data_IF_379563597697
#
_entry.id   IF_379563597697
#
_cell.length_a   1.000
_cell.length_b   1.000
_cell.length_c   1.000
_cell.angle_alpha   90.00
_cell.angle_beta   90.00
_cell.angle_gamma   90.00
#
_symmetry.space_group_name_H-M   'P 1'
#
loop_
_entity.id
_entity.type
_entity.pdbx_description
1 polymer ?
#
# COMPACT_ATOMS: atom_id res chain seq x y z
N UNK A 1 -6.03 -1.17 -4.08
CA UNK A 1 -4.45 -0.37 -4.21
C UNK A 1 -3.75 -1.62 -4.74
N UNK A 2 -2.71 -1.46 -5.45
CA UNK A 2 -1.92 -2.13 -6.12
C UNK A 2 -1.32 -2.95 -4.84
N UNK A 3 -1.12 -3.72 -4.70
CA UNK A 3 -0.02 -5.30 -4.18
C UNK A 3 0.96 -5.58 -4.23
N UNK A 4 1.30 -5.58 -5.77
CA UNK A 4 2.90 -5.85 -6.31
C UNK A 4 3.27 -4.97 -6.95
N UNK A 5 4.72 -5.46 -7.55
CA UNK A 5 5.66 -3.91 -7.81
C UNK A 5 5.27 -4.18 -9.57
N UNK A 6 4.93 -5.31 -10.57
CA UNK A 6 3.90 -5.18 -11.74
C UNK A 6 2.72 -4.70 -11.79
N UNK A 7 1.94 -4.14 -10.46
CA UNK A 7 0.80 -4.09 -10.50
C UNK A 7 1.02 -2.00 -10.33
N UNK A 8 2.05 -2.08 -9.82
CA UNK A 8 2.37 -0.62 -9.20
C UNK A 8 2.96 -0.09 -10.83
N UNK A 9 3.86 -0.89 -11.77
CA UNK A 9 4.19 -0.19 -12.89
C UNK A 9 3.41 -0.17 -13.87
N UNK A 10 2.01 -0.84 -13.66
CA UNK A 10 1.44 -1.04 -14.74
C UNK A 10 0.70 0.23 -14.30
N UNK A 11 -0.09 0.82 -13.09
CA UNK A 11 -0.66 1.89 -12.97
C UNK A 11 0.30 2.93 -12.83
N UNK A 12 1.41 3.23 -12.87
CA UNK A 12 2.48 4.38 -13.26
C UNK A 12 2.34 4.66 -14.77
N UNK A 13 2.93 3.47 -15.30
CA UNK A 13 2.86 3.25 -16.81
C UNK A 13 1.67 3.76 -17.59
N UNK A 14 0.46 3.62 -17.68
CA UNK A 14 -0.78 3.93 -17.79
C UNK A 14 -0.89 5.54 -17.07
N UNK A 15 -0.66 5.52 -16.16
CA UNK A 15 -0.57 7.35 -15.56
C UNK A 15 0.24 8.16 -16.72
N UNK A 16 1.64 7.72 -17.22
CA UNK A 16 2.20 8.57 -17.45
C UNK A 16 2.21 8.46 -19.04
N UNK A 17 1.57 7.28 -19.51
CA UNK A 17 1.40 7.03 -20.80
C UNK A 17 0.29 8.13 -21.09
N UNK A 18 -0.90 8.50 -20.28
CA UNK A 18 -2.00 9.37 -20.86
C UNK A 18 -1.57 10.64 -20.86
N UNK A 19 0.01 11.47 -20.55
CA UNK A 19 0.29 12.48 -21.43
C UNK A 19 0.83 12.61 -22.15
N UNK A 20 1.40 11.34 -22.55
CA UNK A 20 2.07 11.68 -23.57
C UNK A 20 1.04 11.01 -25.47
N UNK A 21 0.42 12.15 -25.57
CA UNK A 21 -0.26 12.22 -26.59
C UNK A 21 0.63 11.66 -28.03
N UNK A 22 1.77 11.84 -28.37
CA UNK A 22 2.23 11.50 -29.34
C UNK A 22 2.90 10.44 -29.61
N UNK A 23 2.70 9.75 -28.61
CA UNK A 23 3.20 8.36 -27.97
C UNK A 23 4.77 7.82 -28.10
N UNK A 24 5.45 9.20 -27.91
CA UNK A 24 7.20 9.38 -27.99
C UNK A 24 7.83 8.64 -27.01
N UNK A 25 7.20 8.44 -25.98
CA UNK A 25 7.80 7.52 -24.89
C UNK A 25 8.59 8.52 -23.72
N UNK A 26 8.46 9.60 -24.15
CA UNK A 26 9.99 11.03 -23.34
C UNK A 26 8.03 11.69 -23.05
N UNK A 27 8.29 12.41 -21.49
CA UNK A 27 7.83 13.14 -21.06
C UNK A 27 8.80 14.56 -19.85
N UNK A 28 8.43 15.68 -19.85
CA UNK A 28 9.01 16.33 -19.73
C UNK A 28 8.80 16.58 -17.81
N UNK A 29 9.69 16.44 -16.95
CA UNK A 29 10.01 16.50 -15.32
C UNK A 29 8.86 17.09 -15.03
N UNK A 30 8.45 18.29 -15.49
CA UNK A 30 7.21 19.10 -14.83
C UNK A 30 5.97 17.64 -14.88
N UNK A 31 5.84 17.81 -16.36
CA UNK A 31 4.81 16.88 -16.56
C UNK A 31 4.88 15.35 -15.80
N UNK A 32 5.58 14.43 -15.68
CA UNK A 32 5.77 13.49 -14.70
C UNK A 32 5.54 13.81 -13.76
N UNK A 33 5.79 14.88 -12.72
CA UNK A 33 5.82 15.15 -11.79
C UNK A 33 4.07 15.31 -11.27
N UNK A 34 3.46 16.41 -12.48
CA UNK A 34 1.75 16.34 -12.28
C UNK A 34 1.16 15.18 -12.43
N UNK A 35 1.30 14.00 -13.26
CA UNK A 35 0.70 13.03 -13.76
C UNK A 35 1.17 11.73 -12.28
N UNK A 36 2.06 12.02 -11.39
CA UNK A 36 2.31 11.12 -10.48
C UNK A 36 1.25 11.61 -9.69
N UNK A 37 0.75 12.99 -9.15
CA UNK A 37 -0.14 13.51 -8.47
C UNK A 37 -1.59 12.79 -8.70
N UNK A 38 -2.03 13.14 -10.43
CA UNK A 38 -3.44 12.75 -10.36
C UNK A 38 -2.87 11.34 -10.66
N UNK A 39 -2.17 10.09 -10.21
CA UNK A 39 -2.55 8.68 -10.47
C UNK A 39 -2.94 8.10 -9.67
N UNK A 40 -3.10 9.10 -8.53
CA UNK A 40 -4.26 8.03 -7.28
C UNK A 40 -3.72 7.12 -6.74
N UNK A 41 -2.41 6.94 -6.63
CA UNK A 41 -1.62 6.47 -5.80
C UNK A 41 -1.24 6.79 -4.17
N UNK A 42 -1.79 7.86 -3.31
CA UNK A 42 -2.32 8.22 -2.48
C UNK A 42 -0.56 8.75 -1.87
N UNK A 43 0.15 9.02 -3.00
CA UNK A 43 1.21 9.70 -2.93
C UNK A 43 1.63 11.06 -2.36
N UNK A 44 2.39 11.28 -1.41
CA UNK A 44 2.66 12.39 -0.78
C UNK A 44 3.36 13.54 -1.56
N UNK A 45 3.34 14.71 -1.56
CA UNK A 45 4.21 15.92 -2.33
C UNK A 45 6.00 15.68 -1.72
N UNK A 46 6.35 15.08 -0.57
CA UNK A 46 7.78 14.54 -0.60
C UNK A 46 8.07 13.61 -1.10
N UNK A 47 7.22 12.48 -1.07
CA UNK A 47 7.35 11.28 -1.69
C UNK A 47 7.32 11.17 -3.56
N UNK A 48 6.80 11.78 -3.97
CA UNK A 48 6.49 12.55 -5.26
C UNK A 48 8.04 12.65 -5.63
N UNK A 49 8.94 13.91 -4.67
CA UNK A 49 10.08 14.80 -4.81
C UNK A 49 11.04 13.40 -4.79
N UNK A 50 11.10 12.40 -3.43
CA UNK A 50 11.78 11.34 -4.01
C UNK A 50 11.74 10.61 -4.73
N UNK A 51 10.59 10.39 -5.09
CA UNK A 51 10.82 9.49 -6.86
C UNK A 51 11.10 10.50 -8.03
N UNK A 52 10.57 11.46 -8.06
CA UNK A 52 11.22 11.95 -8.92
C UNK A 52 12.62 11.92 -8.83
N UNK A 53 13.66 12.16 -8.01
CA UNK A 53 15.44 11.91 -7.77
C UNK A 53 15.76 10.50 -8.74
N UNK A 54 14.86 9.87 -9.16
CA UNK A 54 15.53 8.68 -10.21
C UNK A 54 15.15 8.97 -11.40
N UNK A 55 14.83 10.38 -11.66
CA UNK A 55 14.61 10.64 -13.34
C UNK A 55 15.72 11.07 -13.92
N UNK A 56 16.14 10.00 -14.83
CA UNK A 56 17.64 10.48 -16.09
C UNK A 56 16.76 11.19 -16.53
N UNK A 57 17.29 12.77 -16.91
CA UNK A 57 16.74 13.09 -17.88
C UNK A 57 17.67 12.94 -19.27
N UNK A 58 17.40 13.53 -20.11
CA UNK A 58 17.81 12.82 -21.30
C UNK A 58 18.18 14.23 -22.24
N UNK A 59 18.26 14.18 -23.59
CA UNK A 59 18.26 15.37 -23.95
C UNK A 59 16.73 16.36 -23.76
N UNK A 60 17.17 17.84 -23.78
CA UNK A 60 15.92 19.10 -23.80
C UNK A 60 14.71 18.80 -22.84
N UNK A 61 15.50 18.14 -21.47
CA UNK A 61 14.15 18.71 -19.81
C UNK A 61 13.73 16.82 -20.55
N UNK A 62 13.93 16.13 -21.25
CA UNK A 62 13.02 15.09 -21.47
C UNK A 62 13.26 13.70 -21.04
N UNK A 63 12.37 12.69 -20.03
CA UNK A 63 12.32 11.57 -19.53
C UNK A 63 11.87 10.30 -19.87
N UNK A 64 12.66 9.58 -20.56
CA UNK A 64 12.24 8.40 -21.10
C UNK A 64 11.09 7.46 -20.03
N UNK A 65 10.18 7.73 -19.98
CA UNK A 65 8.92 7.39 -18.87
C UNK A 65 8.98 5.87 -18.60
N UNK A 66 8.76 5.14 -19.62
CA UNK A 66 9.19 3.04 -19.38
C UNK A 66 10.14 3.12 -18.64
N UNK A 67 11.38 3.43 -18.52
CA UNK A 67 12.96 3.45 -17.89
C UNK A 67 12.27 4.04 -16.39
N UNK A 68 11.80 5.22 -16.39
CA UNK A 68 11.18 6.04 -15.00
C UNK A 68 11.00 4.88 -14.19
N UNK A 69 9.64 4.50 -14.58
CA UNK A 69 8.86 3.20 -13.79
C UNK A 69 9.53 2.49 -13.45
N UNK A 70 10.00 1.49 -14.36
CA UNK A 70 11.05 0.42 -13.67
C UNK A 70 11.65 0.98 -12.24
N UNK A 71 12.65 1.67 -12.58
CA UNK A 71 13.03 2.35 -11.53
C UNK A 71 12.55 2.54 -9.82
N UNK A 72 10.93 3.48 -10.62
CA UNK A 72 10.33 4.21 -9.18
C UNK A 72 9.56 3.06 -8.57
N UNK A 73 9.30 2.05 -9.48
CA UNK A 73 8.21 1.09 -9.00
C UNK A 73 8.39 0.24 -7.35
N UNK A 74 9.61 -0.23 -7.44
CA UNK A 74 10.00 -0.57 -6.08
C UNK A 74 9.93 0.04 -4.58
N UNK A 75 9.92 1.34 -4.99
CA UNK A 75 9.91 2.62 -4.16
C UNK A 75 8.71 2.81 -4.27
N UNK A 76 8.24 3.08 -4.96
CA UNK A 76 6.41 3.66 -4.78
C UNK A 76 5.63 2.08 -4.16
N UNK A 77 5.86 1.52 -4.45
CA UNK A 77 5.50 0.55 -3.64
C UNK A 77 5.79 0.24 -1.67
N UNK A 78 7.15 0.59 -1.61
CA UNK A 78 7.40 0.80 -0.23
C UNK A 78 6.66 2.10 0.63
N UNK A 79 6.33 3.37 -0.39
CA UNK A 79 5.77 4.10 0.16
C UNK A 79 4.30 3.87 0.62
N UNK A 80 3.79 2.99 -0.47
CA UNK A 80 2.17 2.73 -0.48
C UNK A 80 2.07 1.87 0.65
N UNK A 81 2.63 1.35 1.26
CA UNK A 81 2.61 0.16 1.82
C UNK A 81 2.66 0.73 3.40
N UNK A 82 3.81 1.57 3.86
CA UNK A 82 4.30 2.11 4.93
C UNK A 82 3.11 3.43 5.40
N UNK A 83 2.44 3.78 4.14
CA UNK A 83 1.58 4.80 4.86
C UNK A 83 0.08 4.19 4.95
N UNK A 84 -0.17 2.65 4.46
CA UNK A 84 -1.02 2.35 4.99
C UNK A 84 -1.28 1.48 5.72
N UNK A 85 -0.05 0.91 6.30
CA UNK A 85 0.66 0.18 7.68
C UNK A 85 0.43 1.32 8.89
N UNK A 86 0.73 2.83 8.17
CA UNK A 86 0.72 4.19 9.76
C UNK A 86 -0.52 4.18 9.81
N UNK A 87 -1.24 4.53 8.64
CA UNK A 87 -3.02 4.60 9.09
C UNK A 87 -3.65 3.26 9.70
N UNK A 88 -2.90 2.22 9.49
CA UNK A 88 -4.04 1.18 10.21
C UNK A 88 -3.79 1.25 11.67
N UNK A 89 -2.21 1.33 11.90
CA UNK A 89 -1.96 1.25 13.31
C UNK A 89 -2.50 2.43 13.93
N UNK A 90 -3.06 3.47 13.34
CA UNK A 90 -3.84 4.66 14.01
C UNK A 90 -5.00 4.02 14.09
N UNK A 91 -6.05 3.18 13.21
CA UNK A 91 -7.61 2.91 13.16
C UNK A 91 -7.40 1.75 14.69
N UNK A 92 -6.01 1.08 14.40
CA UNK A 92 -6.33 -0.02 15.53
C UNK A 92 -6.39 0.36 16.80
N UNK A 93 -6.19 1.24 17.43
CA UNK A 93 -6.55 1.63 18.62
C UNK A 93 -8.33 2.25 19.02
N UNK A 94 -8.49 2.60 18.00
CA UNK A 94 -10.00 3.51 18.13
C UNK A 94 -10.73 1.99 17.21
N UNK A 95 -10.44 1.41 16.87
CA UNK A 95 -11.19 -0.19 16.71
C UNK A 95 -10.98 -0.65 18.01
N UNK A 96 -10.27 -0.79 18.93
CA UNK A 96 -9.89 -1.72 20.53
C UNK A 96 -10.76 -0.70 21.28
N UNK A 97 -11.76 -0.03 21.39
CA UNK A 97 -13.10 0.39 22.00
C UNK A 97 -14.15 -0.16 21.70
N UNK A 98 -14.15 -0.69 20.23
CA UNK A 98 -15.89 -0.90 19.88
C UNK A 98 -15.36 -2.75 20.37
N UNK A 99 -16.87 -3.14 21.15
CA UNK A 99 -16.73 -4.47 21.82
C UNK A 99 -16.16 -5.47 20.85
N UNK A 100 -16.21 -5.60 19.28
CA UNK A 100 -15.67 -6.58 18.30
C UNK A 100 -14.17 -7.59 18.97
N UNK A 101 -13.51 -6.38 19.11
CA UNK A 101 -12.06 -6.48 19.29
C UNK A 101 -11.90 -7.97 20.14
N UNK A 102 -12.52 -8.23 21.10
CA UNK A 102 -12.58 -9.21 22.24
C UNK A 102 -13.28 -10.84 21.53
N UNK A 103 -13.92 -10.64 19.99
CA UNK A 103 -14.45 -11.58 19.58
C UNK A 103 -13.12 -12.93 18.84
N UNK A 104 -12.93 -13.89 19.62
CA UNK A 104 -12.40 -14.92 19.14
C UNK A 104 -13.27 -15.47 18.55
N UNK A 105 -13.21 -15.78 17.24
CA UNK A 105 -14.43 -15.97 15.77
C UNK A 105 -16.27 -16.20 16.02
N UNK A 106 -16.04 -14.39 16.65
CA UNK A 106 -16.96 -14.00 16.77
C UNK A 106 -17.87 -14.11 18.48
N UNK A 107 -17.20 -14.61 19.43
CA UNK A 107 -17.62 -14.86 20.63
C UNK A 107 -16.86 -14.16 21.53
N UNK A 108 -17.52 -13.72 22.75
CA UNK A 108 -16.92 -12.47 23.23
C UNK A 108 -16.12 -12.98 24.23
N UNK A 109 -15.61 -12.56 25.29
CA UNK A 109 -14.30 -12.75 26.44
C UNK A 109 -14.80 -13.92 27.41
N UNK A 110 -16.06 -13.48 27.82
CA UNK A 110 -17.00 -15.25 28.74
C UNK A 110 -17.26 -15.67 27.77
N UNK A 111 -17.69 -16.17 26.39
CA UNK A 111 -18.16 -17.08 26.14
C UNK A 111 -16.82 -18.03 25.65
N UNK A 112 -15.57 -17.75 25.05
CA UNK A 112 -14.38 -18.13 25.14
C UNK A 112 -13.91 -18.89 26.78
N UNK A 113 -13.89 -18.33 27.90
CA UNK A 113 -13.97 -18.53 29.25
C UNK A 113 -14.48 -19.71 29.69
N UNK A 114 -16.08 -19.61 29.15
CA UNK A 114 -17.08 -20.78 29.14
C UNK A 114 -16.41 -22.26 28.15
N UNK A 115 -16.10 -21.81 27.12
CA UNK A 115 -15.68 -23.10 26.52
C UNK A 115 -14.43 -23.43 26.47
N UNK A 116 -13.52 -22.62 26.98
CA UNK A 116 -12.13 -23.01 27.65
C UNK A 116 -12.76 -24.05 28.94
N UNK A 117 -13.12 -23.61 29.80
CA UNK A 117 -13.76 -24.51 31.09
C UNK A 117 -14.36 -25.66 30.74
N UNK A 118 -15.41 -25.38 29.72
CA UNK A 118 -16.13 -27.02 29.21
C UNK A 118 -15.20 -27.67 28.59
N UNK A 119 -14.12 -27.49 27.74
CA UNK A 119 -12.84 -28.27 27.22
C UNK A 119 -11.94 -28.58 28.36
N UNK A 120 -12.04 -28.24 29.49
CA UNK A 120 -11.00 -28.33 30.62
C UNK A 120 -11.71 -29.56 31.42
N UNK A 121 -13.02 -29.60 31.58
CA UNK A 121 -13.59 -30.69 32.57
C UNK A 121 -13.51 -31.89 31.80
N UNK A 122 -13.97 -31.70 30.25
CA UNK A 122 -14.22 -33.16 29.60
C UNK A 122 -13.03 -33.77 29.60
N UNK A 123 -11.75 -33.02 29.59
CA UNK A 123 -10.69 -33.93 29.68
C UNK A 123 -9.45 -34.06 30.67
N UNK A 124 -10.15 -33.63 31.76
CA UNK A 124 -9.81 -33.96 33.07
C UNK A 124 -10.47 -35.26 33.86
N UNK A 125 -10.62 -36.31 33.42
CA UNK A 125 -10.82 -38.02 33.87
C UNK A 125 -9.90 -38.15 34.53
N UNK A 126 -9.56 -38.55 35.52
CA UNK A 126 -8.43 -38.94 36.34
C UNK A 126 -8.40 -40.54 35.81
N UNK A 127 -7.51 -41.00 34.81
CA UNK A 127 -6.99 -42.01 35.17
C UNK A 127 -6.91 -42.73 36.63
N UNK A 128 -7.11 -43.67 37.01
CA UNK A 128 -7.17 -44.74 37.75
C UNK A 128 -5.59 -45.10 38.41
#
# INVERSE_FOLDING_TARGET
>A
MPRTEDQIEIVLTRALSSGDEDGTGLLSFAAIKTLLRAAGLGLTRIQIIALMSEAQEEEDDSVAYDRFVKNIAPMALSFIDYDHQAKMAQIVPAYRSTEEYFTVQGMNQQEFEVLALLCTIIYTVPTS
#
